data_IF_630092692166
#
_entry.id   IF_630092692166
#
_cell.length_a   1.000
_cell.length_b   1.000
_cell.length_c   1.000
_cell.angle_alpha   90.00
_cell.angle_beta   90.00
_cell.angle_gamma   90.00
#
_symmetry.space_group_name_H-M   'P 1'
#
loop_
_entity.id
_entity.type
_entity.pdbx_description
1 polymer ?
#
# COMPACT_ATOMS: atom_id res chain seq x y z
N UNK A 1 11.97 -45.84 -67.24
CA UNK A 1 12.15 -46.03 -66.07
C UNK A 1 12.46 -44.71 -65.63
N UNK A 2 11.80 -43.79 -65.25
CA UNK A 2 12.23 -42.22 -64.77
C UNK A 2 12.55 -42.27 -62.92
N UNK A 3 13.44 -41.92 -62.65
CA UNK A 3 14.12 -42.17 -61.60
C UNK A 3 13.68 -40.36 -61.06
N UNK A 4 12.70 -40.38 -59.92
CA UNK A 4 11.79 -38.75 -59.67
C UNK A 4 13.10 -38.45 -58.17
N UNK A 5 13.95 -37.82 -58.87
CA UNK A 5 14.59 -37.28 -57.92
C UNK A 5 13.91 -36.15 -57.12
N UNK A 6 13.40 -36.02 -55.84
CA UNK A 6 12.75 -35.22 -54.89
C UNK A 6 13.97 -34.33 -53.81
N UNK A 7 13.51 -33.02 -53.98
CA UNK A 7 13.87 -32.11 -53.48
C UNK A 7 14.07 -32.12 -51.91
N UNK A 8 14.76 -32.44 -50.93
CA UNK A 8 14.55 -32.36 -49.60
C UNK A 8 14.48 -31.29 -48.97
N UNK A 9 13.65 -31.31 -47.93
CA UNK A 9 13.28 -29.70 -46.99
C UNK A 9 14.59 -29.72 -46.34
N UNK A 10 15.78 -29.03 -46.65
CA UNK A 10 17.11 -28.51 -46.13
C UNK A 10 17.74 -27.13 -47.18
N UNK A 11 17.45 -27.03 -48.45
CA UNK A 11 18.75 -26.19 -49.18
C UNK A 11 17.80 -24.47 -49.23
N UNK A 12 17.83 -23.64 -47.94
CA UNK A 12 17.93 -22.70 -48.46
C UNK A 12 18.59 -22.03 -47.00
N UNK A 13 19.64 -21.77 -47.54
CA UNK A 13 21.04 -21.21 -46.94
C UNK A 13 20.70 -19.49 -46.06
N UNK A 14 20.79 -19.97 -44.59
CA UNK A 14 20.28 -18.96 -43.74
C UNK A 14 21.56 -17.65 -43.68
N UNK A 15 21.20 -16.54 -44.49
CA UNK A 15 22.45 -15.41 -44.06
C UNK A 15 21.85 -14.66 -42.85
N UNK A 16 22.82 -14.45 -42.04
CA UNK A 16 22.60 -13.57 -40.44
C UNK A 16 22.67 -12.50 -40.89
N UNK A 17 21.49 -11.23 -41.35
CA UNK A 17 21.43 -10.37 -41.21
C UNK A 17 21.47 -9.64 -39.56
N UNK A 18 22.70 -9.26 -39.40
CA UNK A 18 23.02 -8.09 -37.59
C UNK A 18 21.91 -7.09 -38.05
N UNK A 19 20.83 -6.96 -37.50
CA UNK A 19 20.02 -5.53 -37.10
C UNK A 19 20.16 -5.37 -35.74
N UNK A 20 21.10 -4.18 -36.13
CA UNK A 20 21.45 -3.45 -34.40
C UNK A 20 20.43 -3.20 -33.42
N UNK A 21 20.74 -3.55 -32.14
CA UNK A 21 19.65 -3.15 -30.90
C UNK A 21 19.68 -2.03 -30.47
N UNK A 22 18.50 -0.83 -30.58
CA UNK A 22 18.49 0.36 -30.09
C UNK A 22 18.06 -0.06 -28.94
N UNK A 23 18.22 0.39 -27.45
CA UNK A 23 17.76 0.40 -26.63
C UNK A 23 16.67 1.36 -26.45
N UNK A 24 14.86 1.27 -26.22
CA UNK A 24 14.26 1.56 -26.06
C UNK A 24 13.56 1.92 -24.78
N UNK A 25 14.05 3.25 -24.56
CA UNK A 25 14.16 3.68 -23.13
C UNK A 25 12.35 4.04 -22.64
N UNK A 26 11.44 2.86 -22.66
CA UNK A 26 10.39 2.82 -22.12
C UNK A 26 9.55 1.72 -22.05
N UNK A 27 8.64 1.35 -20.71
CA UNK A 27 7.99 -0.07 -20.52
C UNK A 27 7.19 -0.09 -21.66
N UNK A 28 6.96 -1.16 -22.32
CA UNK A 28 5.60 -1.20 -23.40
C UNK A 28 4.46 -1.60 -22.55
N UNK A 29 3.47 -0.62 -22.99
CA UNK A 29 2.13 -0.82 -22.61
C UNK A 29 1.73 -2.01 -22.91
N UNK A 30 1.63 -2.76 -21.95
CA UNK A 30 0.86 -4.37 -21.80
C UNK A 30 -0.59 -4.00 -22.77
N UNK A 31 -0.56 -4.69 -23.91
CA UNK A 31 -1.12 -4.75 -24.79
C UNK A 31 -2.52 -5.38 -23.91
N UNK A 32 -3.55 -5.52 -23.14
CA UNK A 32 -4.40 -6.39 -22.59
C UNK A 32 -5.52 -7.16 -23.39
N UNK A 33 -5.43 -6.95 -24.27
CA UNK A 33 -6.59 -7.32 -25.43
C UNK A 33 -6.99 -9.03 -25.58
N UNK A 34 -6.17 -9.72 -25.13
CA UNK A 34 -6.65 -11.46 -24.34
C UNK A 34 -6.07 -11.05 -23.14
N UNK A 35 -6.93 -11.61 -22.38
CA UNK A 35 -6.83 -11.91 -20.85
C UNK A 35 -7.47 -10.75 -19.29
N UNK A 36 -7.72 -11.68 -18.36
CA UNK A 36 -8.56 -10.84 -17.36
C UNK A 36 -7.83 -9.84 -17.13
N UNK A 37 -8.66 -8.23 -17.01
CA UNK A 37 -8.29 -7.42 -16.52
C UNK A 37 -6.81 -7.13 -14.99
N UNK A 38 -5.88 -6.74 -15.43
CA UNK A 38 -5.34 -6.50 -14.20
C UNK A 38 -5.85 -5.60 -12.96
N UNK A 39 -6.39 -6.25 -11.81
CA UNK A 39 -7.06 -4.86 -10.76
C UNK A 39 -5.40 -4.42 -10.45
N UNK A 40 -6.01 -2.79 -10.20
CA UNK A 40 -5.30 -2.26 -9.73
C UNK A 40 -5.56 -2.25 -8.58
N UNK A 41 -4.49 -2.76 -7.68
CA UNK A 41 -4.69 -3.08 -6.34
C UNK A 41 -4.55 -1.87 -5.57
N UNK A 42 -5.05 -0.95 -4.85
CA UNK A 42 -4.28 0.33 -3.53
C UNK A 42 -3.47 -0.12 -3.21
N UNK A 43 -2.02 0.81 -2.71
CA UNK A 43 -1.28 0.32 -2.14
C UNK A 43 -1.66 0.58 -0.69
N UNK A 44 -0.82 0.42 0.52
CA UNK A 44 -1.37 -0.03 1.92
C UNK A 44 0.12 0.86 2.52
N UNK A 45 -0.69 1.83 3.52
CA UNK A 45 0.47 2.39 4.47
C UNK A 45 -0.04 2.18 5.70
N UNK A 46 0.84 2.11 6.18
CA UNK A 46 1.22 2.29 8.07
C UNK A 46 1.05 3.43 8.47
N UNK A 47 0.09 3.93 9.24
CA UNK A 47 -0.37 5.10 9.81
C UNK A 47 -0.63 4.99 11.39
N UNK A 48 -0.16 6.09 12.00
CA UNK A 48 -0.63 5.63 13.47
C UNK A 48 -1.09 7.37 13.81
N UNK A 49 -2.33 7.39 14.92
CA UNK A 49 -3.19 8.56 14.98
C UNK A 49 -2.95 8.94 16.74
N UNK A 50 -3.29 10.20 16.91
CA UNK A 50 -3.84 10.66 18.43
C UNK A 50 -4.98 9.86 18.66
N UNK A 51 -4.75 8.94 20.02
CA UNK A 51 -6.06 8.59 20.41
C UNK A 51 -6.97 9.70 21.19
N UNK A 52 -6.49 11.09 21.34
CA UNK A 52 -7.03 12.13 21.93
C UNK A 52 -8.16 12.83 20.72
N UNK A 53 -6.63 13.29 19.57
CA UNK A 53 -7.67 13.97 18.78
C UNK A 53 -7.63 13.98 17.56
N UNK A 54 -7.19 12.82 17.14
CA UNK A 54 -7.20 11.83 16.07
C UNK A 54 -5.90 12.07 14.63
N UNK A 55 -5.21 13.43 15.54
CA UNK A 55 -4.06 13.83 14.84
C UNK A 55 -2.71 12.19 14.00
N UNK A 56 -2.88 12.67 12.65
CA UNK A 56 -2.17 11.64 11.98
C UNK A 56 -0.50 11.79 12.49
N UNK A 57 0.09 10.83 12.89
CA UNK A 57 1.79 10.84 13.43
C UNK A 57 2.45 10.21 12.14
N UNK A 58 3.06 10.88 11.49
CA UNK A 58 3.57 10.61 10.00
C UNK A 58 4.69 10.21 10.28
N UNK A 59 5.54 10.11 11.52
CA UNK A 59 6.69 9.79 11.46
C UNK A 59 6.68 9.71 13.51
N UNK A 60 6.79 8.54 13.41
CA UNK A 60 6.76 8.18 14.88
C UNK A 60 8.64 7.98 15.46
N UNK A 61 9.42 8.88 15.46
CA UNK A 61 10.63 8.54 16.34
C UNK A 61 10.74 8.14 17.58
N UNK A 62 11.59 7.34 18.39
CA UNK A 62 11.58 7.03 19.27
C UNK A 62 12.76 7.76 19.78
N UNK A 63 12.78 8.09 21.60
CA UNK A 63 11.62 8.57 22.40
C UNK A 63 10.10 8.76 22.00
N UNK A 64 8.98 8.17 22.26
CA UNK A 64 7.29 8.53 22.31
C UNK A 64 7.39 9.98 23.56
N UNK A 65 7.58 11.32 22.81
CA UNK A 65 7.24 12.35 22.57
C UNK A 65 5.30 12.62 22.81
N UNK A 66 5.39 13.97 22.98
CA UNK A 66 3.70 14.06 22.90
C UNK A 66 3.03 14.79 21.52
N UNK A 67 1.89 14.67 21.35
CA UNK A 67 1.44 15.50 20.19
C UNK A 67 1.57 16.66 19.60
N UNK A 68 1.89 16.47 18.35
CA UNK A 68 2.10 17.98 17.95
C UNK A 68 0.86 18.70 17.92
N UNK A 69 -0.38 18.53 18.34
CA UNK A 69 -1.62 19.46 17.90
C UNK A 69 -2.53 19.47 19.00
N UNK A 70 -2.30 18.49 20.05
CA UNK A 70 -2.91 18.55 20.97
C UNK A 70 -2.26 18.38 22.62
N UNK A 71 -0.51 18.19 22.54
CA UNK A 71 0.03 17.67 23.37
C UNK A 71 -0.13 16.47 24.55
N UNK A 72 -0.87 15.98 23.81
CA UNK A 72 -1.68 14.62 24.42
C UNK A 72 -0.14 13.50 24.44
N UNK A 73 0.39 13.12 25.92
CA UNK A 73 1.37 12.30 25.77
C UNK A 73 1.54 10.99 25.31
N UNK A 74 2.41 10.78 23.84
CA UNK A 74 1.57 9.55 22.87
C UNK A 74 2.22 7.81 23.89
N UNK A 75 2.86 8.02 24.82
CA UNK A 75 3.54 6.90 25.94
C UNK A 75 2.62 7.01 26.93
N UNK A 76 1.34 6.40 26.56
CA UNK A 76 0.11 6.17 27.55
C UNK A 76 -0.73 4.67 26.92
N UNK A 77 -1.47 4.42 28.39
CA UNK A 77 -1.86 3.62 27.89
C UNK A 77 -3.38 3.43 26.65
N UNK A 78 -3.76 5.04 26.52
CA UNK A 78 -4.59 4.73 25.16
C UNK A 78 -3.97 4.89 24.19
N UNK A 79 -3.05 4.60 24.08
CA UNK A 79 -2.30 4.76 22.31
C UNK A 79 -1.35 3.93 22.55
N UNK A 80 -1.45 2.58 23.62
CA UNK A 80 -1.04 1.36 23.12
C UNK A 80 -1.85 0.66 22.84
N UNK A 81 -1.54 -0.94 21.43
CA UNK A 81 -1.53 -1.46 20.92
C UNK A 81 -2.41 -2.46 21.83
N UNK A 82 -1.75 -2.83 22.85
CA UNK A 82 -2.39 -3.72 24.17
C UNK A 82 -3.47 -3.28 25.02
N UNK A 83 -4.01 -2.17 24.76
CA UNK A 83 -4.78 -1.75 25.81
C UNK A 83 -6.18 -2.44 25.14
N UNK A 84 -6.79 -3.19 26.58
CA UNK A 84 -8.26 -3.92 26.07
C UNK A 84 -8.77 -3.41 27.44
N UNK A 85 -9.98 -2.89 27.60
CA UNK A 85 -11.06 -2.27 28.41
C UNK A 85 -11.69 -3.26 29.24
N UNK A 86 -11.71 -4.55 28.47
CA UNK A 86 -12.65 -5.43 29.35
C UNK A 86 -11.21 -6.93 29.49
N UNK A 87 -10.33 -6.48 30.10
CA UNK A 87 -9.35 -7.74 30.43
C UNK A 87 -8.90 -6.40 31.70
N UNK A 88 -8.03 -7.76 32.40
CA UNK A 88 -7.27 -7.55 33.55
C UNK A 88 -6.64 -6.32 33.39
N UNK A 89 -6.50 -5.52 34.78
CA UNK A 89 -6.00 -4.04 34.56
C UNK A 89 -6.14 -3.30 33.15
N UNK A 90 -6.68 -3.44 32.37
CA UNK A 90 -7.59 -3.34 31.06
C UNK A 90 -6.26 -2.99 29.87
N UNK A 91 -5.15 -4.50 29.93
CA UNK A 91 -4.42 -4.53 28.99
C UNK A 91 -4.47 -6.12 29.02
N UNK A 92 -4.00 -6.25 27.71
CA UNK A 92 -3.87 -7.92 27.27
C UNK A 92 -2.53 -8.72 27.52
N UNK A 93 -1.84 -7.38 27.99
CA UNK A 93 -0.07 -8.55 28.77
C UNK A 93 -0.20 -8.11 30.17
N UNK A 94 0.43 -9.37 30.33
CA UNK A 94 1.02 -9.23 32.13
C UNK A 94 1.86 -8.64 33.23
N UNK A 95 1.03 -7.37 33.40
CA UNK A 95 1.31 -6.28 33.93
C UNK A 95 1.45 -6.43 35.65
N UNK A 96 2.33 -5.98 35.84
CA UNK A 96 2.24 -6.31 37.63
C UNK A 96 1.56 -5.63 38.31
N UNK A 97 0.98 -4.56 37.81
CA UNK A 97 0.14 -3.75 38.38
C UNK A 97 -1.11 -3.08 37.59
N UNK A 98 -2.06 -2.12 38.27
CA UNK A 98 -2.94 -0.93 37.67
C UNK A 98 -2.41 -0.21 37.38
N UNK A 99 -1.63 0.37 35.86
CA UNK A 99 -1.48 1.61 35.58
C UNK A 99 -2.68 2.44 35.56
N UNK A 100 -2.67 3.74 36.16
CA UNK A 100 -3.52 4.99 36.64
C UNK A 100 -2.75 5.82 37.00
N UNK A 101 -3.29 7.54 35.95
CA UNK A 101 -4.43 7.26 35.26
C UNK A 101 -3.87 6.69 33.59
N UNK A 102 -4.82 6.77 32.45
CA UNK A 102 -4.46 5.93 31.92
C UNK A 102 -4.42 6.53 30.65
N UNK A 103 -4.45 8.09 30.55
CA UNK A 103 -4.41 9.39 29.81
C UNK A 103 -2.92 10.16 30.08
N UNK A 104 -2.22 9.75 30.84
CA UNK A 104 -0.81 10.21 31.02
C UNK A 104 0.40 9.43 30.06
N UNK A 105 1.73 9.97 30.38
CA UNK A 105 2.66 9.40 30.19
C UNK A 105 3.07 8.15 31.48
N UNK A 106 3.28 7.15 30.72
CA UNK A 106 3.77 5.87 31.90
C UNK A 106 5.37 5.58 31.63
N UNK A 107 5.56 4.54 32.35
CA UNK A 107 6.96 3.76 31.52
C UNK A 107 6.81 2.30 31.59
N UNK A 108 5.63 1.84 31.65
CA UNK A 108 4.91 0.54 31.06
C UNK A 108 6.06 0.09 30.18
N UNK A 109 7.07 -0.88 30.36
CA UNK A 109 7.99 -2.02 29.21
C UNK A 109 7.10 -2.34 28.38
N UNK A 110 5.81 -2.88 28.76
CA UNK A 110 5.26 -3.55 27.32
C UNK A 110 4.56 -2.27 26.66
N UNK A 111 4.58 -1.05 26.39
CA UNK A 111 4.03 -0.18 25.61
C UNK A 111 4.69 -0.49 24.34
N UNK A 112 3.51 -0.75 23.43
CA UNK A 112 3.62 -1.03 21.42
C UNK A 112 2.85 0.27 21.16
N UNK A 113 3.13 0.59 20.51
CA UNK A 113 1.87 2.13 19.91
C UNK A 113 1.42 1.29 18.70
N UNK A 114 -0.19 1.58 18.84
CA UNK A 114 -1.22 1.16 18.00
C UNK A 114 -1.04 1.75 16.67
N UNK A 115 -0.88 0.60 15.51
CA UNK A 115 -0.11 1.44 14.13
C UNK A 115 -1.83 0.46 13.74
N UNK A 116 -2.52 1.10 12.82
CA UNK A 116 -3.41 1.06 11.88
C UNK A 116 -2.68 1.06 10.00
N UNK A 117 -3.20 0.08 9.45
CA UNK A 117 -2.30 -0.60 7.76
C UNK A 117 -3.71 -0.02 7.25
N UNK A 118 -3.69 1.20 6.55
CA UNK A 118 -4.67 2.06 5.85
C UNK A 118 -4.39 1.69 4.52
N UNK A 119 -5.48 1.31 3.38
CA UNK A 119 -5.60 1.31 1.66
C UNK A 119 -5.30 2.77 1.65
N UNK A 120 -4.14 2.98 0.45
CA UNK A 120 -4.09 4.20 -0.09
C UNK A 120 -5.34 4.16 -0.95
N UNK A 121 -6.64 4.84 -0.98
CA UNK A 121 -7.44 5.12 -1.08
C UNK A 121 -7.51 6.13 -2.49
N UNK A 122 -6.42 7.55 -2.18
CA UNK A 122 -6.28 8.52 -2.81
C UNK A 122 -5.00 7.81 -4.39
N UNK A 123 -6.45 7.89 -5.10
CA UNK A 123 -5.96 8.06 -7.03
C UNK A 123 -4.63 9.10 -6.32
N UNK A 124 -3.27 9.16 -7.26
CA UNK A 124 -2.65 9.81 -7.51
C UNK A 124 -2.93 10.38 -8.50
N UNK A 125 -3.87 11.76 -8.21
CA UNK A 125 -4.07 12.79 -8.99
C UNK A 125 -4.08 12.72 -10.63
N UNK A 126 -5.29 11.87 -10.96
CA UNK A 126 -5.56 11.40 -12.62
C UNK A 126 -6.88 11.99 -12.74
N UNK A 127 -7.87 12.16 -11.86
CA UNK A 127 -9.06 12.37 -12.27
C UNK A 127 -8.92 14.32 -12.00
N UNK A 128 -9.42 15.22 -12.79
CA UNK A 128 -9.67 16.27 -12.55
C UNK A 128 -11.29 16.58 -12.25
N UNK A 129 -11.48 17.41 -11.66
CA UNK A 129 -13.13 17.22 -11.12
C UNK A 129 -14.21 17.72 -12.35
N UNK A 130 -13.48 18.19 -13.48
CA UNK A 130 -14.52 17.85 -14.65
C UNK A 130 -14.70 16.85 -15.38
N UNK A 131 -13.37 15.51 -15.06
CA UNK A 131 -13.70 14.57 -15.60
C UNK A 131 -14.64 13.22 -15.10
N UNK A 132 -14.81 13.41 -13.31
CA UNK A 132 -15.93 12.87 -12.89
C UNK A 132 -17.52 13.36 -13.48
N UNK A 133 -17.83 14.51 -13.77
CA UNK A 133 -18.77 14.66 -14.14
C UNK A 133 -19.22 14.33 -15.51
N UNK A 134 -18.27 14.64 -16.30
CA UNK A 134 -18.19 14.23 -18.10
C UNK A 134 -18.32 12.72 -18.21
N UNK A 135 -17.80 12.19 -17.07
CA UNK A 135 -17.97 10.62 -16.79
C UNK A 135 -19.27 9.88 -16.47
N UNK A 136 -19.97 11.18 -15.92
CA UNK A 136 -21.21 10.55 -15.37
C UNK A 136 -21.96 10.74 -16.26
N UNK A 137 -21.92 12.31 -17.05
CA UNK A 137 -23.03 12.11 -18.16
C UNK A 137 -23.36 11.31 -19.29
N UNK A 138 -22.06 10.75 -19.40
CA UNK A 138 -21.97 9.93 -20.50
C UNK A 138 -21.91 8.75 -20.21
N UNK A 139 -22.45 7.81 -19.12
CA UNK A 139 -23.34 6.73 -18.56
C UNK A 139 -25.31 7.00 -19.02
N UNK A 140 -25.60 8.25 -19.10
CA UNK A 140 -26.78 8.16 -19.38
C UNK A 140 -27.41 8.81 -20.24
N UNK A 141 -26.66 9.11 -21.48
CA UNK A 141 -26.59 9.40 -22.99
C UNK A 141 -26.76 7.81 -23.66
N UNK A 142 -28.33 7.50 -23.83
CA UNK A 142 -28.78 6.70 -24.46
C UNK A 142 -30.05 7.40 -25.17
#
# INVERSE_FOLDING_TARGET
MAKYRQHGYQDSDREPHKKMEQPSSAPSRRDNTFGPRPLNMPGTRTVSRCAQCGNLLQSIAEPLGQCPKCGFDLHSCKQCEHFEPASRFECNQPIPERIAPKDKRNECSFFSMRVALEKETSSKGTARPNDARAAFDNLFKD
#
